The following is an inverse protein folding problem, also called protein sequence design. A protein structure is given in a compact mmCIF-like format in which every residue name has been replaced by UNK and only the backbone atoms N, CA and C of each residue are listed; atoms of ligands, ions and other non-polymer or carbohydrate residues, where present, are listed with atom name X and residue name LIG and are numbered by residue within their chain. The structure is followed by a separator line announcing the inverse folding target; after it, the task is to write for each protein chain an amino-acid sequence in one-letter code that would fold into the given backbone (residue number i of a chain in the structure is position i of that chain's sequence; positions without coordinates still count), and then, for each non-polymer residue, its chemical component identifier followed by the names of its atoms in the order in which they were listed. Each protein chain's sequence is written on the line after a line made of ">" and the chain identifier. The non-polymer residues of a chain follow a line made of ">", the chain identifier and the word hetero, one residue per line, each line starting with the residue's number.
data_IF_686471103338
#
_entry.id   IF_686471103338
#
_cell.length_a   1.000
_cell.length_b   1.000
_cell.length_c   1.000
_cell.angle_alpha   90.00
_cell.angle_beta   90.00
_cell.angle_gamma   90.00
#
_symmetry.space_group_name_H-M   'P 1'
#
loop_
_entity.id
_entity.type
_entity.pdbx_description
1 polymer ?
#
# COMPACT_ATOMS: atom_id res chain seq x y z
N UNK A 1 3.88 8.62 4.54
CA UNK A 1 3.15 8.03 3.70
C UNK A 1 1.92 8.31 3.74
N UNK A 2 0.99 9.14 3.03
CA UNK A 2 -0.19 9.51 3.05
C UNK A 2 -1.51 8.58 2.12
N UNK A 3 -2.61 8.58 2.51
CA UNK A 3 -4.15 7.89 1.91
C UNK A 3 -4.98 8.96 2.09
N UNK A 4 -5.96 8.66 1.03
CA UNK A 4 -7.00 9.40 1.59
C UNK A 4 -8.43 8.68 0.97
N UNK A 5 -9.48 8.65 1.31
CA UNK A 5 -10.70 8.36 1.07
C UNK A 5 -11.32 8.77 -0.23
N UNK A 6 -11.89 8.37 -1.10
CA UNK A 6 -12.08 8.82 -2.94
C UNK A 6 -13.22 8.86 -2.76
N UNK A 7 -14.32 8.62 -1.98
CA UNK A 7 -15.79 8.55 -1.08
C UNK A 7 -16.18 8.93 0.47
N UNK A 8 -17.18 9.79 0.67
CA UNK A 8 -17.05 9.74 2.07
C UNK A 8 -17.96 8.59 2.89
N UNK A 9 -18.14 7.08 2.67
CA UNK A 9 -17.99 6.47 3.23
C UNK A 9 -16.89 6.09 4.13
N UNK A 10 -17.89 5.96 5.19
CA UNK A 10 -16.75 5.68 6.30
C UNK A 10 -16.41 3.92 5.72
N UNK A 11 -15.03 3.40 5.72
CA UNK A 11 -14.20 2.70 5.43
C UNK A 11 -14.76 1.63 6.85
N UNK A 12 -15.28 1.68 7.28
CA UNK A 12 -15.44 0.68 8.64
C UNK A 12 -13.62 0.31 9.42
N UNK A 13 -12.93 0.32 9.01
CA UNK A 13 -11.55 0.62 9.43
C UNK A 13 -10.75 1.92 9.41
N UNK A 14 -9.84 2.07 10.15
CA UNK A 14 -9.02 3.07 10.05
C UNK A 14 -8.38 2.98 8.48
N UNK A 15 -7.97 3.74 7.40
CA UNK A 15 -7.85 4.27 6.46
C UNK A 15 -6.58 3.53 6.00
N UNK A 16 -5.80 3.64 7.09
CA UNK A 16 -4.23 3.04 7.14
C UNK A 16 -4.33 1.53 7.44
N UNK A 17 -5.09 0.81 7.71
CA UNK A 17 -5.48 -0.73 7.85
C UNK A 17 -5.81 -1.32 6.67
N UNK A 18 -7.06 -0.23 6.01
CA UNK A 18 -7.15 -0.72 4.52
C UNK A 18 -6.32 -0.31 3.42
N UNK A 19 -5.61 0.28 3.86
CA UNK A 19 -4.40 0.48 2.35
C UNK A 19 -3.17 -0.90 2.83
N UNK A 20 -3.20 -0.92 3.75
CA UNK A 20 -2.03 -2.12 4.89
C UNK A 20 -2.41 -3.63 3.84
N UNK A 21 -3.61 -3.61 4.26
CA UNK A 21 -4.42 -4.73 3.74
C UNK A 21 -4.35 -4.93 2.17
N UNK A 22 -4.45 -4.11 1.29
CA UNK A 22 -4.53 -3.66 -0.31
C UNK A 22 -2.87 -3.85 -0.40
N UNK A 23 -1.81 -3.67 0.69
CA UNK A 23 -0.40 -3.76 0.03
C UNK A 23 0.21 -5.32 0.08
N UNK A 24 -0.54 -6.01 1.71
CA UNK A 24 -0.60 -7.72 1.91
C UNK A 24 -0.78 -8.21 0.75
N UNK A 25 -2.38 -7.84 0.09
CA UNK A 25 -2.72 -8.72 -0.95
C UNK A 25 -2.09 -8.51 -2.45
N UNK A 26 -1.67 -7.61 -2.67
CA UNK A 26 -0.12 -7.11 -3.52
C UNK A 26 0.87 -7.91 -3.57
N UNK A 27 1.41 -8.02 -2.32
CA UNK A 27 2.68 -8.91 -2.37
C UNK A 27 2.05 -10.01 -2.17
N UNK A 28 1.32 -10.80 -1.78
CA UNK A 28 1.03 -11.94 -2.46
C UNK A 28 0.66 -12.39 -3.39
N UNK A 29 0.04 -11.74 -3.55
CA UNK A 29 -0.41 -11.80 -5.20
C UNK A 29 1.12 -12.12 -6.65
N UNK A 30 1.48 -11.09 -5.82
CA UNK A 30 3.30 -10.97 -6.35
C UNK A 30 3.88 -12.10 -6.48
N UNK A 31 3.99 -12.34 -4.90
CA UNK A 31 4.82 -13.52 -4.82
C UNK A 31 4.33 -14.72 -5.53
N UNK A 32 2.82 -14.90 -5.77
CA UNK A 32 2.57 -16.31 -6.60
C UNK A 32 2.71 -15.57 -8.13
N UNK A 33 2.32 -14.78 -8.58
CA UNK A 33 2.71 -14.49 -9.72
C UNK A 33 3.33 -13.30 -10.12
N UNK A 34 4.69 -13.90 -10.00
CA UNK A 34 6.11 -12.99 -10.36
C UNK A 34 5.58 -12.62 -11.81
N UNK A 35 5.52 -11.38 -12.25
CA UNK A 35 5.44 -10.80 -13.45
C UNK A 35 4.40 -9.64 -13.52
N UNK A 36 3.42 -9.37 -12.79
CA UNK A 36 2.38 -8.70 -12.91
C UNK A 36 2.83 -7.57 -12.34
N UNK A 37 2.18 -6.73 -12.88
CA UNK A 37 2.42 -4.81 -12.65
C UNK A 37 2.27 -4.66 -11.17
N UNK A 38 2.99 -4.55 -10.39
CA UNK A 38 2.65 -3.78 -9.13
C UNK A 38 2.38 -3.11 -8.44
N UNK A 39 2.23 -1.99 -9.68
CA UNK A 39 2.07 -0.33 -9.26
C UNK A 39 0.76 -0.44 -9.57
N UNK A 40 0.37 -1.10 -11.19
CA UNK A 40 -1.16 -1.24 -11.46
C UNK A 40 -1.71 -1.80 -10.38
N UNK A 41 -1.66 -2.77 -10.00
CA UNK A 41 -2.39 -3.91 -8.94
C UNK A 41 -2.52 -3.31 -7.91
N UNK A 42 -1.28 -2.72 -7.22
CA UNK A 42 -1.67 -2.00 -5.89
C UNK A 42 -2.23 -0.40 -5.81
N UNK A 43 -2.61 0.08 -7.04
CA UNK A 43 -3.38 1.47 -7.49
C UNK A 43 -5.05 0.70 -7.46
N UNK A 44 -4.78 -0.39 -8.16
CA UNK A 44 -6.00 -0.66 -8.20
C UNK A 44 -7.03 -1.41 -7.15
N UNK A 45 -6.06 -1.92 -6.00
CA UNK A 45 -6.38 -2.90 -4.92
C UNK A 45 -6.71 -1.53 -3.58
N UNK A 46 -6.74 -0.28 -3.95
CA UNK A 46 -6.36 1.10 -2.42
C UNK A 46 -7.52 1.29 -3.59
N UNK A 47 -7.74 1.39 -4.93
CA UNK A 47 -9.26 1.88 -5.63
C UNK A 47 -10.19 1.35 -5.18
N UNK A 48 -10.19 0.42 -5.29
CA UNK A 48 -11.57 -1.28 -4.75
C UNK A 48 -11.94 -0.91 -3.78
N UNK A 49 -10.82 -0.28 -2.22
CA UNK A 49 -11.14 -0.49 -1.08
C UNK A 49 -11.48 1.10 -0.66
N UNK A 50 -11.85 1.84 -1.98
CA UNK A 50 -12.42 3.27 -1.51
C UNK A 50 -10.74 4.25 -1.52
N UNK A 51 -10.07 3.68 -1.74
CA UNK A 51 -8.69 4.72 -1.42
C UNK A 51 -7.41 4.94 -2.72
N UNK A 52 -6.91 6.36 -2.08
CA UNK A 52 -6.05 6.79 -3.04
C UNK A 52 -4.87 7.19 -2.47
N UNK A 53 -3.38 6.55 -2.64
CA UNK A 53 -2.73 7.46 -2.31
C UNK A 53 -2.37 9.12 -2.65
N UNK A 54 -2.01 9.96 -2.02
CA UNK A 54 -1.56 11.15 -2.88
C UNK A 54 -0.83 11.29 -2.67
N UNK A 55 0.12 10.71 -3.39
CA UNK A 55 1.10 10.50 -3.71
C UNK A 55 1.69 9.45 -5.02
N UNK A 56 1.55 9.43 -6.48
CA UNK A 56 2.23 8.69 -7.08
C UNK A 56 3.70 8.11 -6.89
N UNK A 57 4.24 8.58 -6.57
CA UNK A 57 5.57 8.40 -5.93
C UNK A 57 5.86 7.54 -4.79
N UNK A 58 4.99 7.90 -4.06
CA UNK A 58 4.73 6.48 -2.73
C UNK A 58 4.55 5.31 -2.86
N UNK A 59 3.62 5.08 -4.05
CA UNK A 59 3.35 4.47 -4.75
C UNK A 59 4.49 3.75 -5.23
N UNK A 60 4.60 4.01 -5.62
CA UNK A 60 6.06 3.68 -6.65
C UNK A 60 6.85 2.97 -5.62
N UNK A 61 7.40 3.47 -4.56
CA UNK A 61 8.02 3.29 -3.68
C UNK A 61 7.71 2.08 -2.82
N UNK A 62 6.28 1.62 -2.86
CA UNK A 62 5.59 0.67 -2.43
C UNK A 62 5.64 -0.37 -3.39
N UNK A 63 5.73 -0.56 -4.15
CA UNK A 63 5.70 -1.30 -5.67
C UNK A 63 7.01 -1.49 -5.67
N UNK A 64 7.94 -0.63 -5.36
CA UNK A 64 9.66 -1.03 -5.71
C UNK A 64 9.92 -2.11 -4.61
N UNK A 65 9.38 -1.57 -2.83
CA UNK A 65 9.70 -2.03 -2.06
C UNK A 65 8.94 -4.27 -1.66
N UNK A 66 7.69 -4.19 -2.24
CA UNK A 66 7.21 -5.24 -2.74
C UNK A 66 8.10 -6.10 -3.64
N UNK A 67 8.43 -5.49 -4.50
CA UNK A 67 8.92 -6.42 -5.82
C UNK A 67 10.42 -6.74 -5.03
N UNK A 68 11.23 -5.47 -4.03
CA UNK A 68 12.55 -6.46 -3.09
C UNK A 68 12.05 -7.62 -2.69
N UNK A 69 10.99 -7.85 -2.09
CA UNK A 69 10.60 -9.12 -1.37
C UNK A 69 10.54 -8.40 0.02
N UNK A 70 10.38 -7.11 0.70
CA UNK A 70 10.36 -6.70 1.74
C UNK A 70 8.50 -6.01 2.19
N UNK A 71 8.76 -6.98 3.27
CA UNK A 71 7.65 -6.49 4.18
C UNK A 71 7.12 -5.00 4.69
N UNK A 72 6.65 -4.39 3.58
CA UNK A 72 6.14 -3.06 3.96
C UNK A 72 5.07 -2.95 4.93
N UNK A 73 5.08 -1.79 5.88
CA UNK A 73 4.65 -1.76 6.88
C UNK A 73 4.13 0.48 6.84
N UNK A 74 2.70 0.69 6.44
CA UNK A 74 2.66 1.37 6.71
C UNK A 74 2.15 2.07 8.12
N UNK A 75 3.41 2.11 8.63
CA UNK A 75 2.92 2.56 10.27
C UNK A 75 4.15 2.54 11.01
N UNK A 76 5.63 1.89 10.54
CA UNK A 76 7.10 2.41 10.90
C UNK A 76 7.52 3.45 10.43
N UNK A 77 7.46 4.91 11.04
CA UNK A 77 8.72 5.67 10.98
C UNK A 77 9.91 4.50 11.11
N UNK A 78 10.52 4.56 10.89
CA UNK A 78 11.76 3.64 10.87
C UNK A 78 12.24 4.95 12.29
N UNK A 79 11.50 4.60 13.76
CA UNK A 79 12.24 4.96 14.84
C UNK A 79 13.24 4.80 14.92
N UNK A 80 15.08 5.94 14.17
CA UNK A 80 16.15 6.33 14.73
C UNK A 80 15.64 6.81 16.11
N UNK A 81 15.58 6.42 16.82
CA UNK A 81 16.08 6.94 18.22
C UNK A 81 16.93 7.35 17.92
N UNK A 82 17.85 7.98 17.34
CA UNK A 82 19.48 8.60 17.41
C UNK A 82 19.26 8.62 19.40
N UNK A 83 20.64 8.15 20.19
CA UNK A 83 20.92 8.28 21.53
C UNK A 83 21.89 9.58 20.84
#
# INVERSE_FOLDING_TARGET
>A
MEFETIHDTALGAPVRDVAQEAVDTVSTTYTRTPGTDVLEDLRAQLRSRGLRATSDADLEELAAAIRSGHTVRLGEHDGSIEP
#
